data_IF_000875917758
#
_entry.id   IF_000875917758
#
_cell.length_a   1.000
_cell.length_b   1.000
_cell.length_c   1.000
_cell.angle_alpha   90.00
_cell.angle_beta   90.00
_cell.angle_gamma   90.00
#
_symmetry.space_group_name_H-M   'P 1'
#
loop_
_entity.id
_entity.type
_entity.pdbx_description
1 polymer ?
#
# COMPACT_ATOMS: atom_id res chain seq x y z
N UNK A 1 7.24 0.95 4.57
CA UNK A 1 6.88 0.59 4.06
C UNK A 1 4.89 1.57 4.04
N UNK A 2 4.66 1.90 3.33
CA UNK A 2 3.43 2.92 3.39
C UNK A 2 2.35 2.12 2.55
N UNK A 3 1.06 2.11 3.31
CA UNK A 3 -0.20 1.78 2.90
C UNK A 3 -1.30 2.28 2.77
N UNK A 4 -1.93 2.78 1.46
CA UNK A 4 -3.13 3.20 1.54
C UNK A 4 -4.49 2.82 1.52
N UNK A 5 -5.50 3.87 2.34
CA UNK A 5 -7.12 3.49 2.86
C UNK A 5 -7.32 4.45 1.78
N UNK A 6 -7.99 3.88 0.76
CA UNK A 6 -8.85 4.94 -0.44
C UNK A 6 -10.24 4.39 0.08
N UNK A 7 -11.42 5.38 0.16
CA UNK A 7 -12.18 5.55 0.28
C UNK A 7 -13.05 6.00 -0.82
N UNK A 8 -14.47 5.11 -1.31
CA UNK A 8 -15.30 5.78 -2.40
C UNK A 8 -16.39 7.24 -1.49
N UNK A 9 -16.73 7.58 -2.47
CA UNK A 9 -17.37 8.79 -2.15
C UNK A 9 -18.23 9.30 -1.24
N UNK A 10 -19.29 7.95 -0.75
CA UNK A 10 -20.30 8.04 0.37
C UNK A 10 -19.22 7.30 1.73
N UNK A 11 -17.86 7.01 1.50
CA UNK A 11 -17.12 6.11 2.63
C UNK A 11 -17.64 5.31 3.15
N UNK A 12 -18.03 4.41 2.69
CA UNK A 12 -18.75 3.06 3.15
C UNK A 12 -18.09 1.94 2.59
N UNK A 13 -17.30 2.18 1.50
CA UNK A 13 -16.27 0.94 0.89
C UNK A 13 -14.76 1.35 0.70
N UNK A 14 -13.95 0.00 0.87
CA UNK A 14 -12.29 0.76 0.70
C UNK A 14 -12.03 -0.13 -0.41
N UNK A 15 -11.05 -0.13 -1.28
CA UNK A 15 -9.74 -0.04 -2.40
C UNK A 15 -8.82 -1.16 -1.03
N UNK A 16 -8.83 -2.48 -1.80
CA UNK A 16 -8.14 -3.43 -1.82
C UNK A 16 -7.38 -4.31 -3.12
N UNK A 17 -6.82 -4.92 -3.01
CA UNK A 17 -6.29 -5.41 -4.28
C UNK A 17 -6.06 -6.98 -4.09
N UNK A 18 -5.52 -7.47 -4.82
CA UNK A 18 -5.87 -9.05 -4.89
C UNK A 18 -4.16 -9.05 -5.27
N UNK A 19 -3.35 -9.78 -4.40
CA UNK A 19 -1.72 -9.96 -4.45
C UNK A 19 -1.25 -11.00 -5.67
N UNK A 20 -0.71 -10.49 -7.12
CA UNK A 20 -0.53 -11.45 -7.70
C UNK A 20 0.61 -12.92 -7.72
N UNK A 21 0.18 -14.14 -8.65
CA UNK A 21 0.96 -14.99 -8.40
C UNK A 21 2.49 -15.39 -8.31
N UNK A 22 2.98 -14.29 -8.20
CA UNK A 22 4.28 -14.22 -8.62
C UNK A 22 5.13 -13.52 -7.33
N UNK A 23 4.36 -13.02 -5.86
CA UNK A 23 4.67 -12.40 -4.86
C UNK A 23 4.36 -13.30 -3.36
N UNK A 24 5.11 -12.35 -2.74
CA UNK A 24 5.46 -13.71 -1.28
C UNK A 24 3.74 -13.19 -0.92
N UNK A 25 3.07 -14.22 -0.18
CA UNK A 25 1.98 -14.11 0.07
C UNK A 25 0.46 -14.05 -1.03
N UNK A 26 1.12 -15.09 -2.15
CA UNK A 26 0.02 -14.63 -3.26
C UNK A 26 -1.26 -15.30 -3.16
N UNK A 27 -2.28 -14.41 -3.55
CA UNK A 27 -3.73 -15.03 -3.29
C UNK A 27 -4.48 -14.34 -2.45
N UNK A 28 -3.56 -13.37 -1.67
CA UNK A 28 -3.81 -12.98 -0.49
C UNK A 28 -4.75 -11.20 -0.84
N UNK A 29 -5.64 -10.86 0.14
CA UNK A 29 -6.13 -9.15 -0.23
C UNK A 29 -4.66 -8.49 0.50
N UNK A 30 -5.05 -7.05 -0.26
CA UNK A 30 -3.89 -6.12 0.62
C UNK A 30 -4.90 -4.90 0.28
N UNK A 31 -4.05 -3.74 0.95
CA UNK A 31 -4.47 -2.50 0.52
C UNK A 31 -2.77 -2.08 -0.13
N UNK A 32 -3.60 -1.10 -1.65
CA UNK A 32 -2.10 -0.39 -2.17
C UNK A 32 -1.36 0.21 -1.26
N UNK A 33 -0.24 0.24 -2.27
CA UNK A 33 1.14 1.19 -1.32
C UNK A 33 2.47 -0.04 -1.40
N UNK A 34 3.41 0.35 -0.71
CA UNK A 34 4.50 -0.53 -1.23
C UNK A 34 5.76 0.19 -0.16
N UNK A 35 7.38 0.36 -0.28
CA UNK A 35 8.36 0.30 0.26
C UNK A 35 8.74 2.15 -0.17
N UNK A 36 8.67 3.02 0.80
CA UNK A 36 9.60 4.01 0.87
C UNK A 36 11.08 3.92 0.28
N UNK A 37 11.29 4.63 -0.79
CA UNK A 37 12.60 5.04 -0.95
C UNK A 37 13.31 5.47 -0.35
N UNK A 38 14.79 5.86 -0.19
CA UNK A 38 15.73 6.32 0.62
C UNK A 38 14.90 7.97 0.36
N UNK A 39 15.43 8.81 1.24
CA UNK A 39 15.16 9.97 1.36
C UNK A 39 13.42 10.15 1.17
N UNK A 40 12.66 9.58 0.53
CA UNK A 40 11.25 9.36 0.00
C UNK A 40 10.47 9.57 1.79
N UNK A 41 9.70 10.61 1.62
CA UNK A 41 8.84 11.18 2.77
C UNK A 41 7.59 10.43 2.87
N UNK A 42 6.53 10.00 3.74
CA UNK A 42 5.55 8.60 3.50
C UNK A 42 4.49 9.62 2.53
N UNK A 43 4.18 10.76 2.18
CA UNK A 43 3.25 11.13 1.34
C UNK A 43 3.51 11.08 -0.05
N UNK A 44 4.82 11.48 -0.27
CA UNK A 44 5.94 11.26 -1.79
C UNK A 44 5.74 9.72 -2.05
N UNK A 45 5.90 8.81 -1.49
CA UNK A 45 5.81 7.14 -1.18
C UNK A 45 4.57 6.82 -1.60
N UNK A 46 3.94 7.07 -0.87
CA UNK A 46 2.56 6.57 -0.78
C UNK A 46 1.94 6.88 -2.32
N UNK A 47 1.80 8.34 -2.87
CA UNK A 47 1.51 8.84 -4.14
C UNK A 47 2.25 8.32 -5.25
N UNK A 48 3.36 8.40 -5.25
CA UNK A 48 4.12 7.29 -6.27
C UNK A 48 3.58 5.64 -6.56
N UNK A 49 3.84 5.34 -4.84
CA UNK A 49 2.99 3.80 -5.19
C UNK A 49 0.86 3.97 -5.94
N UNK A 50 0.47 4.33 -5.52
CA UNK A 50 -1.07 4.56 -6.21
C UNK A 50 -1.12 4.93 -7.33
N UNK A 51 -0.33 6.00 -8.22
CA UNK A 51 0.09 6.39 -9.17
C UNK A 51 0.86 5.24 -10.17
N UNK A 52 1.98 4.12 -9.36
CA UNK A 52 2.52 3.00 -10.61
C UNK A 52 1.81 2.00 -10.33
N UNK A 53 0.82 1.51 -9.28
CA UNK A 53 -0.27 0.72 -9.19
C UNK A 53 -1.58 0.58 -9.84
N UNK A 54 -2.03 1.56 -9.44
CA UNK A 54 -3.72 2.20 -9.80
C UNK A 54 -3.60 3.46 -10.59
N UNK A 55 -2.58 4.09 -11.38
CA UNK A 55 -2.86 5.23 -11.82
C UNK A 55 -3.57 6.69 -11.41
N UNK A 56 -3.88 6.36 -9.94
CA UNK A 56 -4.44 7.58 -9.39
C UNK A 56 -3.14 8.58 -8.45
N UNK A 57 -3.58 9.92 -9.01
CA UNK A 57 -2.83 10.71 -8.09
C UNK A 57 -3.20 10.85 -6.63
N UNK A 58 -2.77 11.00 -6.00
CA UNK A 58 -3.20 11.68 -4.50
C UNK A 58 -2.78 12.93 -4.29
N UNK A 59 -3.84 14.02 -4.08
CA UNK A 59 -3.61 15.44 -3.67
C UNK A 59 -3.41 15.37 -2.11
N UNK A 60 -4.41 14.77 -1.21
CA UNK A 60 -4.41 15.02 0.26
C UNK A 60 -4.34 13.31 0.87
N UNK A 61 -3.72 13.03 2.01
CA UNK A 61 -3.82 12.13 2.79
C UNK A 61 -3.77 12.46 4.26
N UNK A 62 -4.57 11.86 4.84
CA UNK A 62 -4.24 12.11 6.29
C UNK A 62 -3.87 10.56 7.30
N UNK A 63 -2.71 10.50 8.11
CA UNK A 63 -2.33 9.62 8.61
C UNK A 63 -2.64 9.17 9.41
N UNK A 64 -3.34 7.87 9.65
CA UNK A 64 -4.55 6.93 9.86
C UNK A 64 -3.59 6.55 11.65
N UNK A 65 -2.42 5.55 10.97
CA UNK A 65 -1.41 4.74 12.24
C UNK A 65 -0.61 4.31 12.01
N UNK A 66 0.50 4.19 13.11
CA UNK A 66 1.87 3.47 12.77
C UNK A 66 1.72 2.28 13.35
N UNK A 67 2.24 1.23 12.58
CA UNK A 67 2.06 -0.29 13.46
C UNK A 67 3.83 -0.73 13.10
N UNK A 68 4.35 -0.97 13.97
CA UNK A 68 5.25 -2.00 14.29
C UNK A 68 5.45 -3.33 14.09
N UNK A 69 5.93 -3.65 12.92
CA UNK A 69 5.79 -5.00 12.51
C UNK A 69 7.21 -5.89 12.38
N UNK A 70 7.22 -6.71 12.62
CA UNK A 70 8.69 -7.50 12.86
C UNK A 70 8.48 -9.18 12.00
N UNK A 71 8.90 -8.89 10.36
CA UNK A 71 8.70 -9.52 9.05
C UNK A 71 9.81 -10.31 9.23
N UNK A 72 9.51 -12.01 9.51
CA UNK A 72 10.73 -13.15 8.87
C UNK A 72 10.02 -13.22 7.85
N UNK A 73 11.54 -13.09 6.84
CA UNK A 73 11.08 -13.66 5.64
C UNK A 73 11.62 -15.39 5.58
N UNK A 74 10.50 -15.69 5.76
CA UNK A 74 10.69 -17.52 4.90
C UNK A 74 10.73 -17.41 3.59
N UNK A 75 12.20 -17.81 3.36
CA UNK A 75 12.26 -18.08 1.84
C UNK A 75 11.10 -19.03 1.31
N UNK A 76 10.37 -19.15 0.58
CA UNK A 76 9.75 -19.85 -0.45
C UNK A 76 10.32 -20.63 -1.84
N UNK A 77 11.29 -21.55 -1.52
CA UNK A 77 12.19 -22.10 -2.29
C UNK A 77 10.57 -22.67 -3.48
#
# INVERSE_FOLDING_TARGET
>A
VVVGILYNSDKDKVLITKRTSKQYLSGYWEFPGGKTKKNEDSFSALSREFYEELGVSITKAKRLIKINMIISKKKYY
#
